data_IF_803165019973
#
_entry.id   IF_803165019973
#
_cell.length_a   1.000
_cell.length_b   1.000
_cell.length_c   1.000
_cell.angle_alpha   90.00
_cell.angle_beta   90.00
_cell.angle_gamma   90.00
#
_symmetry.space_group_name_H-M   'P 1'
#
loop_
_entity.id
_entity.type
_entity.pdbx_description
1 polymer ?
#
# COMPACT_ATOMS: atom_id res chain seq x y z
N UNK A 1 8.09 16.14 6.84
CA UNK A 1 9.16 16.51 6.14
C UNK A 1 10.44 15.46 6.22
N UNK A 2 11.26 14.69 5.24
CA UNK A 2 12.27 13.17 5.06
C UNK A 2 13.00 13.30 4.31
N UNK A 3 14.13 12.14 4.80
CA UNK A 3 14.70 11.96 3.80
C UNK A 3 14.78 10.73 3.58
N UNK A 4 14.85 10.22 1.68
CA UNK A 4 14.45 8.99 1.81
C UNK A 4 16.40 8.64 0.42
N UNK A 5 16.17 7.94 0.16
CA UNK A 5 17.11 7.16 -0.65
C UNK A 5 16.54 5.50 -1.39
N UNK A 6 16.53 5.68 -2.66
CA UNK A 6 16.01 4.52 -3.35
C UNK A 6 16.98 3.88 -4.45
N UNK A 7 16.98 3.03 -5.08
CA UNK A 7 17.91 2.34 -5.72
C UNK A 7 17.50 0.74 -5.98
N UNK A 8 18.45 0.35 -7.53
CA UNK A 8 17.79 -0.84 -7.84
C UNK A 8 19.44 -1.58 -8.27
N UNK A 9 19.32 -2.83 -8.43
CA UNK A 9 20.54 -3.22 -8.86
C UNK A 9 20.55 -3.36 -10.64
N UNK A 10 21.79 -3.30 -10.97
CA UNK A 10 21.86 -3.53 -12.19
C UNK A 10 21.29 -4.26 -13.60
N UNK A 11 21.19 -6.05 -12.57
CA UNK A 11 20.11 -6.97 -13.10
C UNK A 11 18.84 -6.28 -13.28
N UNK A 12 18.40 -5.25 -12.77
CA UNK A 12 16.98 -5.07 -12.15
C UNK A 12 15.74 -6.01 -11.50
N UNK A 13 16.77 -7.33 -10.93
CA UNK A 13 16.32 -7.92 -10.06
C UNK A 13 15.92 -7.75 -8.54
N UNK A 14 16.50 -6.52 -8.16
CA UNK A 14 16.23 -5.72 -6.78
C UNK A 14 15.75 -4.41 -6.91
N UNK A 15 14.93 -4.22 -6.13
CA UNK A 15 15.13 -2.73 -5.91
C UNK A 15 15.02 -2.54 -4.22
N UNK A 16 15.21 -1.30 -3.53
CA UNK A 16 14.95 -0.92 -2.49
C UNK A 16 14.97 0.59 -2.35
N UNK A 17 14.11 0.59 -1.01
CA UNK A 17 13.55 2.27 -0.87
C UNK A 17 13.69 2.48 0.85
N UNK A 18 14.40 3.51 1.33
CA UNK A 18 14.00 3.72 2.97
C UNK A 18 14.51 4.83 3.00
N UNK A 19 14.08 5.19 4.44
CA UNK A 19 14.21 7.00 4.66
C UNK A 19 13.54 6.97 5.87
N UNK A 20 13.79 7.96 6.01
CA UNK A 20 13.29 8.84 7.33
C UNK A 20 12.39 10.08 7.53
N UNK A 21 10.87 10.19 8.22
CA UNK A 21 10.61 11.05 8.12
C UNK A 21 9.85 11.96 9.33
N UNK A 22 9.55 13.09 9.41
CA UNK A 22 8.38 13.65 10.59
C UNK A 22 6.91 13.39 10.19
N UNK A 23 6.53 12.47 10.83
CA UNK A 23 5.03 11.92 10.52
C UNK A 23 4.03 13.51 10.32
N UNK A 24 4.76 14.12 10.81
CA UNK A 24 3.11 15.55 10.81
C UNK A 24 4.02 16.58 10.75
N UNK A 25 3.48 17.38 9.70
CA UNK A 25 3.55 18.68 9.67
C UNK A 25 2.28 19.50 10.18
N UNK A 26 2.10 19.52 11.09
CA UNK A 26 0.98 20.31 11.36
C UNK A 26 0.67 21.62 11.60
N UNK A 27 0.06 21.77 10.28
CA UNK A 27 -0.04 23.27 9.77
C UNK A 27 -1.27 23.52 10.61
N UNK A 28 -1.48 23.47 11.94
CA UNK A 28 -2.52 24.25 12.69
C UNK A 28 -2.43 25.89 12.81
N UNK A 29 -3.54 26.54 12.43
CA UNK A 29 -3.56 27.72 12.61
C UNK A 29 -2.78 29.02 12.88
N UNK A 30 -1.34 28.75 13.34
CA UNK A 30 -0.47 29.88 13.07
C UNK A 30 1.13 28.76 13.87
N UNK A 31 0.91 27.67 13.49
CA UNK A 31 2.62 26.80 13.76
C UNK A 31 3.19 26.38 12.39
N UNK A 32 4.10 26.53 11.67
CA UNK A 32 4.64 25.35 10.52
C UNK A 32 5.60 24.30 11.35
N UNK A 33 5.53 24.47 12.52
CA UNK A 33 6.47 22.93 13.24
C UNK A 33 5.70 22.63 14.24
N UNK A 34 5.59 21.23 14.20
CA UNK A 34 4.80 20.48 15.20
C UNK A 34 5.66 20.81 16.53
N UNK A 35 4.79 20.91 17.47
CA UNK A 35 5.43 21.00 18.90
C UNK A 35 6.48 19.91 18.96
N UNK A 36 6.29 18.53 18.17
CA UNK A 36 6.65 17.11 18.82
C UNK A 36 7.36 16.51 17.38
N UNK A 37 8.18 15.66 17.86
CA UNK A 37 9.20 14.83 16.87
C UNK A 37 8.64 14.01 16.64
N UNK A 38 7.75 13.31 15.78
CA UNK A 38 7.05 11.92 15.27
C UNK A 38 7.82 11.27 14.28
N UNK A 39 8.90 11.04 14.45
CA UNK A 39 9.98 10.31 13.87
C UNK A 39 9.74 8.85 13.07
N UNK A 40 9.44 8.80 12.25
CA UNK A 40 8.97 7.43 11.19
C UNK A 40 10.49 6.45 10.51
N UNK A 41 10.86 5.68 10.47
CA UNK A 41 11.65 5.18 9.48
C UNK A 41 10.81 4.06 9.23
N UNK A 42 11.16 4.06 7.51
CA UNK A 42 10.18 3.49 6.69
C UNK A 42 10.92 2.60 5.42
N UNK A 43 10.97 1.25 4.98
CA UNK A 43 11.64 0.71 3.94
C UNK A 43 10.78 -0.38 3.66
N UNK A 44 11.19 -0.51 2.35
CA UNK A 44 10.49 -1.42 1.46
C UNK A 44 11.95 -2.54 0.55
N UNK A 45 12.06 -3.77 0.64
CA UNK A 45 12.79 -4.63 -0.37
C UNK A 45 12.24 -5.40 -1.20
N UNK A 46 12.67 -4.99 -2.10
CA UNK A 46 11.49 -5.46 -3.18
C UNK A 46 12.59 -6.61 -4.62
N UNK A 47 12.45 -7.46 -5.08
CA UNK A 47 12.59 -8.82 -5.85
C UNK A 47 11.23 -8.73 -6.86
N UNK A 48 12.29 -8.62 -8.60
CA UNK A 48 11.57 -9.56 -9.69
C UNK A 48 12.28 -10.54 -9.94
N UNK A 49 11.54 -11.75 -8.83
CA UNK A 49 12.48 -12.76 -8.98
C UNK A 49 11.98 -13.64 -10.79
N UNK A 50 11.04 -13.07 -10.82
CA UNK A 50 11.14 -13.81 -12.41
C UNK A 50 10.57 -12.72 -13.64
N UNK A 51 11.03 -12.64 -14.57
CA UNK A 51 11.19 -11.80 -15.48
C UNK A 51 10.96 -11.91 -16.84
N UNK A 52 10.02 -12.08 -17.78
CA UNK A 52 10.12 -12.81 -19.49
C UNK A 52 10.41 -11.85 -20.13
N UNK A 53 11.73 -11.77 -20.39
CA UNK A 53 12.27 -10.76 -21.32
C UNK A 53 12.26 -11.20 -23.09
N UNK A 54 12.09 -12.31 -23.28
CA UNK A 54 11.44 -13.03 -24.67
C UNK A 54 9.98 -12.10 -25.03
N UNK A 55 8.99 -11.91 -24.30
CA UNK A 55 7.67 -11.06 -24.39
C UNK A 55 7.87 -10.19 -24.08
N UNK A 56 8.80 -9.26 -23.80
CA UNK A 56 8.97 -7.69 -23.17
C UNK A 56 8.24 -7.52 -21.66
N UNK A 57 8.10 -8.75 -21.06
CA UNK A 57 7.41 -8.82 -20.19
C UNK A 57 6.04 -9.38 -19.67
N UNK A 58 5.40 -9.66 -20.55
CA UNK A 58 4.18 -10.49 -20.48
C UNK A 58 3.99 -11.39 -19.34
N UNK A 59 5.30 -11.67 -18.70
CA UNK A 59 4.91 -12.88 -17.42
C UNK A 59 6.43 -12.39 -16.69
N UNK A 60 5.47 -12.31 -14.94
CA UNK A 60 6.56 -11.89 -14.19
C UNK A 60 6.13 -12.08 -12.93
N UNK A 61 7.28 -12.28 -12.07
CA UNK A 61 7.28 -12.62 -10.36
C UNK A 61 7.67 -11.58 -9.87
N UNK A 62 6.90 -10.70 -8.82
CA UNK A 62 7.59 -10.00 -7.56
C UNK A 62 7.28 -10.02 -6.34
N UNK A 63 7.91 -10.07 -5.41
CA UNK A 63 7.96 -10.04 -3.89
C UNK A 63 8.43 -8.78 -3.31
N UNK A 64 8.08 -8.54 -2.29
CA UNK A 64 8.40 -7.39 -2.00
C UNK A 64 8.04 -7.85 0.20
N UNK A 65 9.18 -6.97 0.61
CA UNK A 65 8.81 -6.91 2.23
C UNK A 65 8.77 -5.03 2.55
N UNK A 66 7.97 -4.70 3.30
CA UNK A 66 7.91 -3.22 3.80
C UNK A 66 8.46 -3.89 5.39
N UNK A 67 8.61 -2.21 5.93
CA UNK A 67 8.81 -2.26 7.38
C UNK A 67 8.60 -0.66 7.94
N UNK A 68 7.26 0.00 8.82
CA UNK A 68 7.35 0.93 9.27
C UNK A 68 8.02 1.10 10.62
N UNK A 69 8.50 1.83 11.49
CA UNK A 69 8.69 1.83 13.10
C UNK A 69 8.55 3.48 13.34
N UNK A 70 7.56 3.80 13.58
CA UNK A 70 6.97 5.20 14.03
C UNK A 70 6.91 5.72 15.70
N UNK A 71 7.24 6.74 16.18
CA UNK A 71 6.98 6.80 17.65
C UNK A 71 5.34 7.87 16.70
N UNK A 72 4.15 7.35 17.64
CA UNK A 72 2.78 7.83 17.39
C UNK A 72 2.86 9.37 18.33
N UNK A 73 1.73 10.36 17.93
CA UNK A 73 1.55 11.54 18.70
C UNK A 73 1.91 11.69 20.53
N UNK A 74 2.88 12.34 20.92
CA UNK A 74 3.42 12.38 21.88
C UNK A 74 2.64 13.28 22.97
N UNK A 75 1.03 14.28 21.94
CA UNK A 75 0.98 15.20 22.76
C UNK A 75 0.25 15.09 24.13
N UNK A 76 0.64 16.01 25.05
CA UNK A 76 -0.08 16.14 26.72
C UNK A 76 -1.03 17.11 26.36
N UNK A 77 -2.62 16.84 26.27
CA UNK A 77 -2.88 15.98 27.92
C UNK A 77 -2.90 14.54 27.25
N UNK A 78 -3.26 13.89 26.02
CA UNK A 78 -3.51 12.84 25.33
C UNK A 78 -2.65 11.86 25.34
N UNK A 79 -1.64 12.08 25.68
CA UNK A 79 -0.54 11.03 26.32
C UNK A 79 0.13 9.68 25.05
N UNK A 80 0.49 9.91 24.46
CA UNK A 80 0.72 9.29 23.06
C UNK A 80 -0.54 8.63 22.49
N UNK A 81 -1.36 8.97 21.68
CA UNK A 81 -2.41 7.68 21.00
C UNK A 81 -2.07 7.86 19.63
N UNK A 82 -2.69 6.82 19.21
CA UNK A 82 -2.93 5.50 18.30
C UNK A 82 -4.32 5.68 17.93
N UNK A 83 -4.52 5.48 16.21
CA UNK A 83 -5.88 5.38 15.87
C UNK A 83 -5.94 4.63 14.30
N UNK A 84 -6.06 3.53 14.61
CA UNK A 84 -6.39 3.23 12.81
C UNK A 84 -7.81 2.53 12.42
N UNK A 85 -8.15 3.07 11.18
CA UNK A 85 -9.51 3.25 10.87
C UNK A 85 -9.05 3.23 9.41
N UNK A 86 -10.27 2.71 8.71
CA UNK A 86 -10.18 2.24 7.26
C UNK A 86 -12.38 2.54 7.03
N UNK A 87 -11.81 2.82 5.46
CA UNK A 87 -13.06 3.15 4.93
C UNK A 87 -13.42 1.80 3.71
N UNK A 88 -14.48 1.32 3.58
CA UNK A 88 -14.63 -0.15 2.71
C UNK A 88 -13.90 0.45 1.24
N UNK A 89 -14.17 -0.56 0.19
CA UNK A 89 -13.18 -0.51 -0.89
C UNK A 89 -14.43 0.95 -1.95
N UNK A 90 -15.72 1.06 -1.21
CA UNK A 90 -16.29 2.18 -1.93
C UNK A 90 -15.85 3.34 -1.73
N UNK A 91 -15.11 4.06 -0.92
CA UNK A 91 -14.65 4.98 -0.43
C UNK A 91 -15.86 5.94 0.31
N UNK A 92 -16.86 5.17 0.83
CA UNK A 92 -17.81 6.30 1.64
C UNK A 92 -17.64 7.21 2.30
N UNK A 93 -18.24 7.87 2.64
CA UNK A 93 -18.36 8.69 3.65
C UNK A 93 -17.77 8.29 5.51
N UNK A 94 -18.62 6.97 5.66
CA UNK A 94 -18.54 6.38 6.65
C UNK A 94 -17.10 5.60 6.59
N UNK A 95 -16.61 5.47 8.30
CA UNK A 95 -15.77 4.57 8.53
C UNK A 95 -16.26 3.42 9.37
N UNK A 96 -15.90 1.94 8.57
CA UNK A 96 -16.51 0.74 9.24
C UNK A 96 -15.80 0.21 10.10
N UNK A 97 -14.40 0.36 10.18
CA UNK A 97 -13.58 -0.19 10.65
C UNK A 97 -12.80 1.28 11.86
N UNK A 98 -12.75 1.00 13.09
CA UNK A 98 -12.28 2.40 13.57
C UNK A 98 -11.61 1.93 15.22
N UNK A 99 -10.80 1.92 15.68
CA UNK A 99 -9.85 1.14 16.76
C UNK A 99 -10.51 2.47 17.99
N UNK A 100 -10.73 3.25 17.76
CA UNK A 100 -10.75 4.90 18.11
C UNK A 100 -9.68 5.23 18.83
N UNK A 101 -9.24 5.75 20.08
CA UNK A 101 -8.10 6.17 20.24
C UNK A 101 -7.52 5.16 21.35
N UNK A 102 -6.37 5.18 20.55
CA UNK A 102 -5.35 3.93 21.64
C UNK A 102 -4.72 4.84 22.56
N UNK A 103 -4.83 4.70 23.88
CA UNK A 103 -3.74 5.89 25.16
C UNK A 103 -2.69 4.90 25.17
N UNK A 104 -1.30 5.27 25.10
CA UNK A 104 -0.22 4.97 25.71
C UNK A 104 0.57 4.46 24.86
N UNK A 105 0.04 4.80 23.76
CA UNK A 105 1.13 4.47 22.53
C UNK A 105 2.40 5.09 22.55
N UNK A 106 3.38 4.18 22.64
CA UNK A 106 4.82 4.65 22.61
C UNK A 106 5.40 4.60 21.90
N UNK A 107 5.26 2.86 20.92
CA UNK A 107 5.49 2.87 18.97
C UNK A 107 4.68 2.18 18.45
N UNK A 108 4.29 2.15 17.25
CA UNK A 108 3.94 1.78 16.47
C UNK A 108 4.92 0.63 15.42
N UNK A 109 5.30 -0.60 14.93
CA UNK A 109 5.24 -1.16 13.63
C UNK A 109 4.83 -1.60 12.84
N UNK A 110 4.98 -1.29 11.82
CA UNK A 110 3.82 -2.08 10.58
C UNK A 110 4.75 -3.04 9.95
N UNK A 111 4.43 -4.16 9.20
CA UNK A 111 5.20 -5.04 8.23
C UNK A 111 4.39 -5.52 7.44
N UNK A 112 4.84 -5.81 5.93
CA UNK A 112 4.48 -5.47 5.17
C UNK A 112 4.99 -6.53 3.85
N UNK A 113 3.71 -7.54 3.64
CA UNK A 113 4.74 -8.58 2.63
C UNK A 113 3.51 -8.48 1.21
N UNK A 114 4.16 -8.25 0.27
CA UNK A 114 3.44 -7.66 -1.27
C UNK A 114 3.83 -9.12 -2.04
N UNK A 115 2.75 -9.55 -3.12
CA UNK A 115 3.56 -10.63 -4.03
C UNK A 115 2.20 -10.03 -5.91
N UNK A 116 2.73 -9.83 -6.49
CA UNK A 116 2.70 -9.50 -7.45
C UNK A 116 2.96 -11.12 -9.05
N UNK A 117 1.86 -11.57 -9.38
CA UNK A 117 2.21 -12.78 -10.62
C UNK A 117 1.71 -12.19 -11.45
N UNK A 118 1.97 -11.93 -12.78
CA UNK A 118 1.10 -11.60 -13.97
C UNK A 118 1.70 -12.85 -15.15
N UNK A 119 1.05 -13.51 -15.63
CA UNK A 119 0.91 -14.29 -17.06
C UNK A 119 0.52 -13.78 -17.96
N UNK A 120 0.78 -13.35 -18.94
CA UNK A 120 -0.70 -12.88 -20.34
C UNK A 120 -1.18 -11.66 -19.74
N UNK A 121 -2.34 -11.73 -20.34
CA UNK A 121 -3.92 -10.88 -19.45
C UNK A 121 -4.14 -11.77 -18.14
N UNK A 122 -3.72 -12.34 -17.76
CA UNK A 122 -3.97 -12.80 -16.07
C UNK A 122 -2.64 -11.97 -15.13
N UNK A 123 -3.47 -11.81 -13.93
CA UNK A 123 -2.47 -10.66 -12.63
C UNK A 123 -3.24 -11.34 -11.59
N UNK A 124 -2.30 -11.81 -10.48
CA UNK A 124 -2.79 -12.06 -9.34
C UNK A 124 -1.80 -11.20 -8.25
N UNK A 125 -2.11 -10.56 -7.28
CA UNK A 125 -2.20 -9.11 -6.75
C UNK A 125 -2.15 -9.73 -5.48
N UNK A 126 -1.68 -9.75 -4.27
CA UNK A 126 -2.02 -9.50 -2.79
C UNK A 126 -0.61 -8.97 -2.00
N UNK A 127 -1.33 -8.81 -1.04
CA UNK A 127 -0.64 -7.50 0.51
C UNK A 127 -1.16 -8.27 1.47
N UNK A 128 -0.37 -8.28 2.81
CA UNK A 128 -0.31 -8.74 4.02
C UNK A 128 0.16 -7.56 5.18
N UNK A 129 -0.79 -7.31 5.91
CA UNK A 129 0.23 -6.23 6.54
C UNK A 129 -0.14 -6.75 7.86
N UNK A 130 0.75 -6.39 9.06
CA UNK A 130 0.55 -6.46 9.94
C UNK A 130 1.22 -5.05 11.27
N UNK A 131 0.63 -4.70 11.80
CA UNK A 131 0.53 -3.47 12.46
C UNK A 131 0.51 -3.80 14.27
N UNK A 132 1.71 -3.36 15.45
CA UNK A 132 1.81 -3.65 16.31
C UNK A 132 1.79 -2.23 16.90
N UNK A 133 1.00 -2.00 17.99
CA UNK A 133 1.21 -0.90 19.13
C UNK A 133 1.80 -1.09 19.87
N UNK A 134 3.00 -0.82 20.61
CA UNK A 134 3.77 -0.94 21.85
C UNK A 134 2.51 -0.04 22.64
N UNK A 135 2.36 -0.28 24.15
CA UNK A 135 1.87 0.60 24.45
C UNK A 135 2.64 0.44 26.22
N UNK A 136 2.72 2.09 26.92
CA UNK A 136 2.78 2.34 28.29
C UNK A 136 2.27 0.87 28.84
N UNK A 137 2.93 0.46 30.19
CA UNK A 137 2.39 -0.58 30.67
C UNK A 137 1.42 0.10 32.22
N UNK A 138 1.13 1.12 31.89
CA UNK A 138 -0.14 1.91 32.66
C UNK A 138 -1.28 2.18 31.96
N UNK A 139 -1.10 1.88 30.32
CA UNK A 139 -2.66 1.72 29.68
C UNK A 139 -2.68 0.48 28.91
N UNK A 140 -2.03 -0.35 29.30
CA UNK A 140 -2.64 -2.18 29.18
C UNK A 140 -1.67 -2.70 28.25
N UNK A 141 -1.69 -3.81 27.90
CA UNK A 141 -1.06 -4.83 26.80
C UNK A 141 -0.82 -4.13 25.45
N UNK A 142 0.28 -4.54 25.04
CA UNK A 142 0.47 -4.19 23.48
C UNK A 142 -0.65 -4.79 22.63
N UNK A 143 -1.08 -4.11 21.36
CA UNK A 143 -2.26 -4.51 20.38
C UNK A 143 -1.71 -4.89 19.09
N UNK A 144 -2.39 -5.67 18.52
CA UNK A 144 -1.44 -5.92 17.30
C UNK A 144 -3.00 -6.50 16.34
N UNK A 145 -2.89 -5.68 14.87
CA UNK A 145 -3.71 -5.40 14.01
C UNK A 145 -3.26 -6.22 12.66
N UNK A 146 -4.03 -6.81 11.94
CA UNK A 146 -3.79 -7.25 10.86
C UNK A 146 -4.77 -7.35 9.33
N UNK A 147 -4.02 -7.15 8.54
CA UNK A 147 -4.91 -6.75 7.07
C UNK A 147 -4.26 -7.54 6.14
N UNK A 148 -5.39 -8.50 5.58
CA UNK A 148 -4.88 -8.85 3.74
C UNK A 148 -6.03 -8.87 2.72
N UNK A 149 -5.29 -8.70 1.15
CA UNK A 149 -5.89 -8.54 0.07
C UNK A 149 -5.43 -9.29 -0.74
N UNK A 150 -6.07 -10.02 -1.58
CA UNK A 150 -5.91 -10.67 -2.72
C UNK A 150 -6.55 -10.00 -4.20
N UNK A 151 -6.24 -9.90 -4.97
CA UNK A 151 -7.13 -9.67 -6.34
C UNK A 151 -6.31 -10.38 -7.46
N UNK A 152 -7.35 -10.66 -8.21
CA UNK A 152 -7.39 -11.50 -9.14
C UNK A 152 -7.85 -10.41 -10.52
N UNK A 153 -7.14 -10.23 -11.56
CA UNK A 153 -7.83 -9.99 -13.06
C UNK A 153 -7.45 -10.49 -14.08
N UNK A 154 -8.33 -10.13 -15.48
CA UNK A 154 -7.93 -10.91 -16.43
C UNK A 154 -8.41 -9.87 -17.37
N UNK A 155 -7.59 -9.59 -18.30
CA UNK A 155 -7.82 -8.61 -19.65
C UNK A 155 -8.37 -9.89 -20.62
N UNK A 156 -9.28 -9.25 -20.90
CA UNK A 156 -9.70 -10.14 -21.94
C UNK A 156 -9.51 -10.03 -23.36
N UNK A 157 -8.97 -8.47 -23.35
CA UNK A 157 -8.27 -8.33 -24.80
C UNK A 157 -7.34 -9.22 -25.00
N UNK A 158 -6.50 -8.98 -24.40
CA UNK A 158 -4.99 -9.66 -24.40
C UNK A 158 -4.49 -9.03 -24.20
N UNK A 159 -4.53 -7.76 -23.88
CA UNK A 159 -3.05 -7.21 -23.16
C UNK A 159 -2.47 -8.02 -21.62
N UNK A 160 -1.60 -6.89 -20.98
CA UNK A 160 -0.87 -7.16 -19.83
C UNK A 160 -0.45 -6.07 -19.32
N UNK A 161 -0.37 -6.37 -17.49
CA UNK A 161 0.05 -4.41 -16.77
C UNK A 161 1.26 -5.10 -16.98
N UNK A 162 1.70 -4.11 -17.32
CA UNK A 162 3.50 -3.85 -17.83
C UNK A 162 3.82 -3.63 -16.03
N UNK A 163 5.54 -3.70 -16.16
CA UNK A 163 5.98 -4.11 -14.77
C UNK A 163 7.11 -3.57 -14.76
N UNK A 164 7.33 -2.35 -13.79
CA UNK A 164 8.59 -1.72 -13.98
C UNK A 164 9.18 -1.81 -12.90
N UNK A 165 10.87 -2.72 -13.21
CA UNK A 165 11.45 -2.99 -12.37
C UNK A 165 12.04 -2.58 -11.89
N UNK A 166 12.56 -1.36 -11.89
CA UNK A 166 13.60 0.17 -11.55
C UNK A 166 12.74 0.49 -10.43
N UNK A 167 11.44 0.57 -10.47
CA UNK A 167 10.44 1.04 -9.01
C UNK A 167 9.84 0.19 -8.55
N UNK A 168 9.67 -1.49 -9.35
CA UNK A 168 9.14 -2.55 -9.05
C UNK A 168 7.47 -2.33 -8.01
N UNK A 169 6.66 -1.38 -9.16
CA UNK A 169 5.79 -0.83 -9.35
C UNK A 169 4.53 -1.50 -10.53
N UNK A 170 3.68 -1.51 -10.45
CA UNK A 170 2.50 -1.76 -11.95
C UNK A 170 2.64 -0.69 -12.63
N UNK A 171 2.89 -0.82 -14.11
CA UNK A 171 2.65 0.18 -14.99
C UNK A 171 1.47 -0.22 -15.13
N UNK A 172 1.01 1.10 -16.24
CA UNK A 172 -0.49 1.53 -16.59
C UNK A 172 -1.11 0.52 -17.75
N UNK A 173 -2.07 -0.46 -17.42
CA UNK A 173 -2.30 -0.93 -18.67
C UNK A 173 -2.64 -0.33 -19.99
N UNK A 174 -2.28 -0.16 -21.15
CA UNK A 174 -2.21 0.64 -22.17
C UNK A 174 -2.99 -0.56 -23.13
N UNK A 175 -4.32 -0.19 -23.59
CA UNK A 175 -4.94 -0.74 -25.00
C UNK A 175 -4.39 -0.69 -26.31
N UNK A 176 -4.07 -2.00 -27.03
CA UNK A 176 -3.61 -1.61 -27.77
C UNK A 176 -4.05 -1.19 -29.45
N UNK A 177 -5.33 -1.01 -28.78
CA UNK A 177 -6.36 -0.10 -29.46
C UNK A 177 -7.44 1.35 -28.59
N UNK A 178 -7.32 2.31 -29.03
CA UNK A 178 -8.04 3.38 -28.12
C UNK A 178 -9.76 3.22 -28.03
N UNK A 179 -10.22 3.18 -27.34
CA UNK A 179 -11.65 2.43 -27.34
C UNK A 179 -12.64 3.56 -28.33
N UNK A 180 -13.75 2.95 -28.94
CA UNK A 180 -14.68 3.72 -29.47
C UNK A 180 -13.94 4.46 -31.22
N UNK A 181 -13.67 5.42 -31.43
CA UNK A 181 -13.21 6.36 -32.29
C UNK A 181 -11.50 6.10 -32.62
N UNK A 182 -10.56 5.51 -33.75
CA UNK A 182 -9.50 5.46 -33.86
C UNK A 182 -9.09 5.91 -34.98
N UNK A 183 -8.29 6.75 -35.28
CA UNK A 183 -7.73 6.16 -36.83
C UNK A 183 -6.94 5.56 -37.08
N UNK A 184 -6.91 4.96 -37.89
CA UNK A 184 -5.76 3.99 -38.88
C UNK A 184 -5.00 5.07 -39.68
N UNK A 185 -3.98 4.20 -40.21
CA UNK A 185 -2.56 4.66 -41.04
C UNK A 185 -2.92 5.67 -41.57
N UNK A 186 -3.90 5.27 -42.07
CA UNK A 186 -4.83 6.02 -43.43
C UNK A 186 -5.89 7.14 -43.67
N UNK A 187 -5.19 7.72 -42.21
CA UNK A 187 -6.53 8.57 -41.24
C UNK A 187 -7.58 8.48 -41.64
N UNK A 188 -8.67 7.01 -41.59
CA UNK A 188 -9.98 6.69 -41.51
C UNK A 188 -10.19 6.91 -40.47
N UNK A 189 -11.40 7.05 -39.81
CA UNK A 189 -11.87 6.63 -38.82
C UNK A 189 -12.25 4.99 -38.64
N UNK A 190 -11.90 4.41 -38.12
CA UNK A 190 -12.37 3.02 -37.35
C UNK A 190 -12.70 2.79 -35.80
N UNK A 191 -13.64 1.61 -35.70
CA UNK A 191 -13.96 1.47 -33.99
C UNK A 191 -12.74 0.81 -33.46
N UNK A 192 -12.75 1.38 -32.49
CA UNK A 192 -11.55 0.63 -31.66
C UNK A 192 -12.37 -0.22 -30.13
N UNK A 193 -11.83 -1.35 -29.51
CA UNK A 193 -12.50 -1.80 -28.41
C UNK A 193 -12.00 -1.54 -27.23
N UNK A 194 -10.74 -1.10 -27.33
CA UNK A 194 -10.45 -0.64 -26.05
C UNK A 194 -9.76 -1.84 -25.41
N UNK A 195 -9.47 -1.68 -24.28
CA UNK A 195 -8.85 -3.12 -23.49
C UNK A 195 -9.80 -2.96 -22.37
N UNK A 196 -10.41 -4.62 -22.28
CA UNK A 196 -11.40 -4.61 -21.32
C UNK A 196 -10.70 -5.73 -20.10
N UNK A 197 -10.87 -5.50 -18.82
CA UNK A 197 -10.50 -6.14 -17.68
C UNK A 197 -11.56 -6.56 -16.78
N UNK A 198 -11.80 -7.89 -16.07
CA UNK A 198 -12.26 -8.64 -15.05
C UNK A 198 -11.95 -8.64 -13.93
N UNK A 199 -12.26 -8.01 -12.59
CA UNK A 199 -10.82 -8.21 -11.79
C UNK A 199 -12.20 -8.42 -10.22
N UNK A 200 -11.86 -9.90 -9.60
CA UNK A 200 -12.11 -10.18 -8.20
C UNK A 200 -11.32 -9.29 -7.50
N UNK A 201 -11.75 -8.90 -5.95
CA UNK A 201 -10.94 -8.69 -4.87
C UNK A 201 -11.59 -9.30 -3.57
N UNK A 202 -10.50 -9.49 -2.90
CA UNK A 202 -11.30 -10.18 -1.36
C UNK A 202 -9.91 -9.42 -0.39
N UNK A 203 -11.01 -8.76 0.33
CA UNK A 203 -9.90 -7.90 1.15
C UNK A 203 -10.49 -8.62 2.57
N UNK A 204 -9.73 -8.61 3.84
CA UNK A 204 -10.19 -8.69 4.91
C UNK A 204 -9.15 -7.94 6.23
N UNK A 205 -9.73 -7.37 6.96
CA UNK A 205 -9.46 -6.37 8.02
C UNK A 205 -9.05 -6.82 9.39
N UNK A 206 -8.65 -6.86 10.33
CA UNK A 206 -8.48 -7.44 11.93
C UNK A 206 -8.30 -6.34 12.26
N UNK A 207 -9.07 -5.74 13.19
CA UNK A 207 -8.54 -4.55 13.79
C UNK A 207 -9.11 -4.69 15.71
N UNK A 208 -9.46 -6.01 15.92
CA UNK A 208 -9.48 -6.99 16.91
C UNK A 208 -8.25 -7.19 17.50
N UNK A 209 -8.01 -6.84 18.85
CA UNK A 209 -7.00 -7.84 19.74
C UNK A 209 -7.78 -7.99 20.93
N UNK A 210 -7.86 -9.28 20.98
CA UNK A 210 -8.56 -10.46 22.07
C UNK A 210 -8.33 -9.45 23.94
N UNK A 211 -7.05 -8.88 23.84
CA UNK A 211 -6.28 -8.35 25.00
C UNK A 211 -6.79 -6.86 25.46
N UNK A 212 -7.92 -6.47 24.68
CA UNK A 212 -8.38 -5.29 24.84
C UNK A 212 -8.52 -3.86 24.14
N UNK A 213 -9.53 -4.30 23.16
CA UNK A 213 -10.01 -3.42 22.51
C UNK A 213 -10.91 -3.16 22.55
N UNK A 214 -12.22 -2.94 23.47
CA UNK A 214 -13.28 -2.54 23.77
C UNK A 214 -13.51 -1.71 23.11
N UNK A 215 -14.56 -1.84 21.91
CA UNK A 215 -15.24 -1.12 20.61
C UNK A 215 -16.06 -0.02 22.09
N UNK A 216 -15.89 0.90 21.81
CA UNK A 216 -16.90 2.36 22.37
C UNK A 216 -17.46 2.12 21.31
N UNK A 217 -18.38 1.73 21.52
CA UNK A 217 -19.80 1.92 20.68
C UNK A 217 -20.47 2.84 21.28
N UNK A 218 -20.29 4.15 20.35
CA UNK A 218 -21.19 5.43 20.86
C UNK A 218 -21.52 6.19 19.57
#
# INVERSE_FOLDING_TARGET
MGISSNGYSDDLGWNWRFGVWNQELTQTKSGYKGDHYQGEFASRLARTAWYDEASGGRGYIHLALSSSFGVPDGNSPTNNQARYRTRPEARTDSRWLDTGRIAGADRNSVFGFESVVNVGGFSWTSEYLQTKVERQPAFGPNVTFKGLYTQFAYVLTGEHHPWDRKTGTLGRLKPFENFFMVRDCDGCRQKGMGAWEVAFRYSHEDLNDDKEVTENNG
#
